data_IF_919396240975
#
_entry.id   IF_919396240975
#
_cell.length_a   1.000
_cell.length_b   1.000
_cell.length_c   1.000
_cell.angle_alpha   90.00
_cell.angle_beta   90.00
_cell.angle_gamma   90.00
#
_symmetry.space_group_name_H-M   'P 1'
#
loop_
_entity.id
_entity.type
_entity.pdbx_description
1 polymer ?
#
# COMPACT_ATOMS: atom_id res chain seq x y z
N UNK A 1 -6.11 17.20 16.35
CA UNK A 1 -6.77 16.67 17.58
C UNK A 1 -5.50 16.61 18.56
N UNK A 2 -6.11 16.84 19.66
CA UNK A 2 -5.31 16.91 21.36
C UNK A 2 -5.77 16.09 22.10
N UNK A 3 -5.09 15.82 22.92
CA UNK A 3 -5.44 14.56 24.04
C UNK A 3 -6.64 14.82 24.58
N UNK A 4 -6.69 16.70 24.96
CA UNK A 4 -7.81 17.12 25.48
C UNK A 4 -9.39 17.07 24.77
N UNK A 5 -9.21 16.64 23.52
CA UNK A 5 -10.57 16.50 22.69
C UNK A 5 -11.34 15.13 22.69
N UNK A 6 -10.86 14.20 23.70
CA UNK A 6 -10.90 12.73 23.72
C UNK A 6 -12.14 12.54 24.55
N UNK A 7 -12.33 13.51 25.56
CA UNK A 7 -13.66 13.05 26.19
C UNK A 7 -15.04 13.31 24.86
N UNK A 8 -14.61 14.78 24.11
CA UNK A 8 -16.02 14.92 23.61
C UNK A 8 -16.11 13.96 22.20
N UNK A 9 -15.25 12.96 22.02
CA UNK A 9 -15.22 12.69 20.95
C UNK A 9 -15.73 11.38 21.50
N UNK A 10 -15.90 10.83 22.75
CA UNK A 10 -15.99 9.32 22.82
C UNK A 10 -17.44 10.10 23.48
N UNK A 11 -18.04 11.23 24.00
CA UNK A 11 -19.60 10.96 24.81
C UNK A 11 -20.39 11.58 23.26
N UNK A 12 -19.70 11.90 22.47
CA UNK A 12 -20.76 12.63 21.19
C UNK A 12 -21.10 11.75 20.58
N UNK A 13 -19.65 11.21 19.58
CA UNK A 13 -19.15 10.77 17.88
C UNK A 13 -19.59 9.33 18.12
N UNK A 14 -18.91 8.82 19.35
CA UNK A 14 -18.53 7.33 19.62
C UNK A 14 -20.03 6.69 20.11
N UNK A 15 -20.59 7.71 20.48
CA UNK A 15 -21.55 6.83 21.54
C UNK A 15 -22.73 7.41 20.79
N UNK A 16 -23.00 8.58 20.42
CA UNK A 16 -24.09 9.16 19.75
C UNK A 16 -23.85 9.35 17.92
N UNK A 17 -23.55 9.05 17.49
CA UNK A 17 -23.00 9.51 15.60
C UNK A 17 -22.80 10.82 16.16
N UNK A 18 -22.49 11.64 16.60
CA UNK A 18 -22.83 12.91 16.60
C UNK A 18 -21.21 13.60 15.76
N UNK A 19 -21.29 14.56 15.11
CA UNK A 19 -20.52 14.77 14.66
C UNK A 19 -19.76 16.67 15.01
N UNK A 20 -18.47 16.59 15.74
CA UNK A 20 -18.03 17.43 16.11
C UNK A 20 -17.22 18.20 14.88
N UNK A 21 -18.18 19.09 14.80
CA UNK A 21 -17.60 20.72 13.68
C UNK A 21 -16.68 21.11 14.17
N UNK A 22 -15.91 21.30 15.44
CA UNK A 22 -14.78 22.31 15.53
C UNK A 22 -13.49 21.14 15.21
N UNK A 23 -13.63 20.00 15.22
CA UNK A 23 -13.01 19.10 14.59
C UNK A 23 -12.89 18.52 13.58
N UNK A 24 -13.15 18.83 12.75
CA UNK A 24 -13.55 18.54 11.25
C UNK A 24 -12.22 19.55 10.50
N UNK A 25 -11.83 18.58 9.34
CA UNK A 25 -10.83 18.83 8.40
C UNK A 25 -11.52 20.27 8.11
N UNK A 26 -10.92 21.63 7.63
CA UNK A 26 -10.82 22.20 7.25
C UNK A 26 -10.54 22.88 5.93
N UNK A 27 -10.76 23.13 4.85
CA UNK A 27 -10.06 23.44 3.86
C UNK A 27 -9.69 24.66 3.99
N UNK A 28 -8.34 24.77 3.67
CA UNK A 28 -7.45 26.68 4.09
C UNK A 28 -8.05 27.16 2.89
N UNK A 29 -8.20 27.01 1.82
CA UNK A 29 -9.02 27.62 0.58
C UNK A 29 -10.29 28.36 0.67
N UNK A 30 -11.24 26.98 0.48
CA UNK A 30 -12.67 27.43 0.52
C UNK A 30 -12.77 27.71 1.82
N UNK A 31 -12.52 27.38 3.08
CA UNK A 31 -12.98 26.85 4.44
C UNK A 31 -14.65 26.22 4.51
N UNK A 32 -14.40 25.20 3.53
CA UNK A 32 -15.11 24.10 3.67
C UNK A 32 -14.97 23.27 4.76
N UNK A 33 -15.72 22.55 5.39
CA UNK A 33 -15.42 21.27 6.27
C UNK A 33 -15.90 19.81 5.69
N UNK A 34 -15.13 19.08 5.66
CA UNK A 34 -14.62 17.73 5.20
C UNK A 34 -15.54 16.75 6.52
N UNK A 35 -16.31 16.29 6.71
CA UNK A 35 -16.53 14.94 7.79
C UNK A 35 -15.85 13.74 7.09
N UNK A 36 -15.87 12.97 5.95
CA UNK A 36 -14.88 12.16 5.62
C UNK A 36 -14.10 12.25 5.15
N UNK A 37 -12.66 11.39 5.61
CA UNK A 37 -11.66 11.65 5.08
C UNK A 37 -11.13 11.46 3.35
N UNK A 38 -12.21 10.36 2.66
CA UNK A 38 -12.21 10.36 1.47
C UNK A 38 -12.93 11.49 0.32
N UNK A 39 -14.00 12.61 1.36
CA UNK A 39 -14.54 13.78 0.72
C UNK A 39 -13.18 14.88 0.72
N UNK A 40 -12.56 14.68 1.76
CA UNK A 40 -11.27 15.71 1.13
C UNK A 40 -10.24 15.77 0.32
N UNK A 41 -10.51 17.12 -0.90
CA UNK A 41 -10.18 17.18 -2.11
C UNK A 41 -8.49 16.54 -2.33
N UNK A 42 -7.84 17.13 -1.19
CA UNK A 42 -6.51 16.39 -1.30
C UNK A 42 -6.49 14.32 -1.87
N UNK A 43 -7.29 13.97 -0.82
CA UNK A 43 -7.51 12.51 -0.91
C UNK A 43 -8.51 12.54 -2.24
N UNK A 44 -9.41 12.76 -2.43
CA UNK A 44 -10.38 12.32 -3.32
C UNK A 44 -10.10 12.66 -4.71
N UNK A 45 -8.94 13.28 -5.27
CA UNK A 45 -8.01 13.18 -6.41
C UNK A 45 -7.28 11.86 -6.77
N UNK A 46 -6.85 11.66 -5.40
CA UNK A 46 -5.70 10.43 -5.71
C UNK A 46 -6.41 8.97 -5.99
N UNK A 47 -5.31 8.09 -6.68
CA UNK A 47 -5.85 6.77 -6.88
C UNK A 47 -4.73 5.81 -6.05
N UNK A 48 -4.82 5.80 -4.94
CA UNK A 48 -4.03 4.98 -3.95
C UNK A 48 -4.31 3.36 -4.17
N UNK A 49 -3.73 2.55 -5.24
CA UNK A 49 -3.56 1.46 -5.61
C UNK A 49 -2.30 0.87 -4.80
N UNK A 50 -1.27 1.06 -4.33
CA UNK A 50 -0.39 0.68 -3.47
C UNK A 50 -0.88 1.10 -2.06
N UNK A 51 -1.03 2.10 -1.92
CA UNK A 51 -1.33 2.73 -0.38
C UNK A 51 -2.69 2.74 -0.21
N UNK A 52 -3.85 1.69 -1.26
CA UNK A 52 -5.20 1.57 -0.75
C UNK A 52 -5.12 1.74 0.61
N UNK A 53 -4.83 0.35 1.27
CA UNK A 53 -5.39 -0.35 2.75
C UNK A 53 -4.25 0.43 3.93
N UNK A 54 -3.05 1.81 3.66
CA UNK A 54 -2.43 1.98 4.48
C UNK A 54 -3.66 3.02 5.37
N UNK A 55 -3.65 2.73 6.48
CA UNK A 55 -4.49 3.51 7.25
C UNK A 55 -5.96 2.79 7.72
N UNK A 56 -6.16 2.23 6.93
CA UNK A 56 -7.75 1.60 6.83
C UNK A 56 -7.45 -0.08 7.65
N UNK A 57 -6.14 -0.70 7.72
CA UNK A 57 -5.82 -1.65 8.52
C UNK A 57 -5.26 -1.55 9.78
N UNK A 58 -5.00 -2.62 10.71
CA UNK A 58 -3.94 -2.76 11.48
C UNK A 58 -2.40 -3.29 10.76
N UNK A 59 -1.50 -2.86 10.59
CA UNK A 59 -0.12 -3.02 10.22
C UNK A 59 0.08 -4.66 10.94
N UNK A 60 -0.29 -4.46 12.54
CA UNK A 60 0.43 -5.57 12.43
C UNK A 60 -0.59 -6.76 12.81
N UNK A 61 -1.35 -6.53 12.27
CA UNK A 61 -2.78 -7.82 12.48
C UNK A 61 -2.70 -8.51 10.74
N UNK A 62 -2.60 -9.83 10.93
CA UNK A 62 -2.42 -10.47 9.64
C UNK A 62 -3.87 -11.17 8.89
N UNK A 63 -4.86 -10.84 10.11
CA UNK A 63 -6.28 -11.20 9.94
C UNK A 63 -7.13 -10.13 9.28
N UNK A 64 -6.47 -8.83 9.74
CA UNK A 64 -7.11 -7.56 8.90
C UNK A 64 -6.69 -7.67 7.35
N UNK A 65 -4.92 -8.16 7.03
CA UNK A 65 -4.91 -8.24 5.79
C UNK A 65 -5.38 -8.94 5.01
N UNK A 66 -5.64 -10.43 5.59
CA UNK A 66 -6.15 -11.70 4.24
C UNK A 66 -8.06 -11.14 4.38
N UNK A 67 -8.59 -10.35 4.99
CA UNK A 67 -9.76 -9.69 5.34
C UNK A 67 -10.36 -9.12 4.28
N UNK A 68 -9.31 -8.35 3.57
CA UNK A 68 -8.63 -7.52 2.63
C UNK A 68 -8.30 -8.46 0.92
N UNK A 69 -8.24 -9.21 0.84
CA UNK A 69 -8.04 -10.19 0.02
C UNK A 69 -6.20 -10.12 0.07
N UNK A 70 -6.03 -9.58 1.19
CA UNK A 70 -4.31 -10.30 1.21
C UNK A 70 -3.74 -11.35 0.68
N UNK A 71 -2.91 -11.77 0.44
CA UNK A 71 -2.06 -12.65 0.04
C UNK A 71 -3.14 -14.04 -1.12
N UNK A 72 -3.60 -13.67 -1.66
CA UNK A 72 -4.60 -14.16 -2.95
C UNK A 72 -3.64 -14.20 -4.08
N UNK A 73 -3.18 -12.84 -4.27
CA UNK A 73 -2.19 -12.74 -5.44
C UNK A 73 -1.01 -13.95 -5.36
N UNK A 74 -0.41 -14.21 -4.02
CA UNK A 74 0.24 -15.18 -4.19
C UNK A 74 0.00 -16.57 -4.17
N UNK A 75 -1.17 -17.04 -3.73
CA UNK A 75 -2.02 -18.06 -3.42
C UNK A 75 -2.08 -18.70 -4.99
N UNK A 76 -3.01 -17.58 -6.07
CA UNK A 76 -2.69 -17.73 -7.61
C UNK A 76 -1.08 -18.06 -8.23
N UNK A 77 -0.35 -17.64 -7.93
CA UNK A 77 0.86 -17.04 -8.49
C UNK A 77 1.42 -18.59 -8.16
N UNK A 78 1.57 -18.61 -6.70
CA UNK A 78 1.85 -20.24 -6.08
C UNK A 78 1.56 -21.59 -6.61
N UNK A 79 -0.11 -21.46 -6.87
CA UNK A 79 -0.98 -22.90 -7.24
C UNK A 79 -1.21 -22.63 -8.33
N UNK A 80 -1.46 -22.20 -9.30
CA UNK A 80 -2.36 -21.85 -10.36
C UNK A 80 -1.30 -21.22 -11.69
N UNK A 81 -0.11 -20.48 -11.48
CA UNK A 81 0.42 -20.28 -12.61
C UNK A 81 1.95 -20.63 -12.73
N UNK A 82 2.71 -20.79 -14.14
CA UNK A 82 4.17 -20.54 -14.01
C UNK A 82 4.86 -19.31 -14.25
N UNK A 83 5.55 -19.63 -14.09
CA UNK A 83 6.63 -18.29 -13.72
C UNK A 83 7.00 -17.87 -14.69
N UNK A 84 6.42 -18.10 -15.99
CA UNK A 84 6.59 -17.24 -17.19
C UNK A 84 5.35 -16.90 -17.32
N UNK A 85 4.41 -17.20 -16.79
CA UNK A 85 3.01 -16.43 -17.18
C UNK A 85 2.82 -15.48 -15.76
N UNK A 86 3.75 -15.41 -14.89
CA UNK A 86 3.68 -14.49 -13.80
C UNK A 86 4.33 -13.25 -14.34
N UNK A 87 6.13 -13.44 -14.79
CA UNK A 87 6.33 -12.52 -15.51
C UNK A 87 6.14 -11.94 -16.52
N UNK A 88 4.83 -12.77 -17.44
CA UNK A 88 4.30 -12.04 -18.80
C UNK A 88 3.20 -10.73 -18.01
N UNK A 89 1.88 -11.39 -16.91
CA UNK A 89 1.25 -10.62 -16.29
C UNK A 89 1.81 -9.43 -15.93
N UNK A 90 3.24 -9.25 -14.83
CA UNK A 90 4.19 -7.65 -14.87
C UNK A 90 4.05 -7.10 -16.19
N UNK A 91 4.89 -8.13 -16.89
CA UNK A 91 5.11 -7.26 -18.42
C UNK A 91 3.88 -6.36 -19.21
N UNK A 92 3.28 -7.36 -19.22
CA UNK A 92 1.69 -6.57 -19.89
C UNK A 92 0.96 -5.38 -18.57
N UNK A 93 1.45 -5.69 -17.61
CA UNK A 93 1.24 -4.50 -16.31
C UNK A 93 1.61 -3.12 -16.92
N UNK A 94 2.62 -3.40 -17.56
CA UNK A 94 3.08 -2.04 -17.44
C UNK A 94 3.89 -1.39 -16.49
N UNK A 95 4.37 -2.46 -15.41
CA UNK A 95 5.16 -1.51 -14.37
C UNK A 95 6.58 -1.88 -14.41
N UNK A 96 6.85 -0.51 -14.15
CA UNK A 96 8.59 -0.22 -14.01
C UNK A 96 9.08 0.05 -12.92
N UNK A 97 10.60 -0.33 -12.78
CA UNK A 97 10.97 0.05 -11.17
C UNK A 97 10.72 1.48 -10.89
N UNK A 98 10.62 1.30 -9.78
CA UNK A 98 10.07 2.76 -9.15
C UNK A 98 11.33 3.83 -8.33
N UNK A 99 12.02 2.96 -8.00
CA UNK A 99 14.10 3.41 -8.01
C UNK A 99 14.62 4.38 -8.89
N UNK A 100 13.73 4.95 -9.42
CA UNK A 100 14.24 6.00 -10.40
C UNK A 100 14.23 5.63 -11.64
N UNK A 101 15.26 4.30 -12.39
CA UNK A 101 15.76 3.79 -13.12
C UNK A 101 14.60 3.45 -14.54
N UNK A 102 13.40 3.02 -13.86
CA UNK A 102 12.19 3.04 -14.98
C UNK A 102 12.39 2.09 -15.34
N UNK A 103 13.68 0.74 -15.36
CA UNK A 103 13.26 -0.37 -16.38
C UNK A 103 12.05 -1.12 -16.34
N UNK A 104 11.43 -1.82 -17.12
CA UNK A 104 10.47 -2.81 -16.79
C UNK A 104 10.48 -4.11 -16.52
N UNK A 105 9.86 -3.76 -15.00
CA UNK A 105 9.76 -5.09 -14.07
C UNK A 105 9.77 -6.34 -14.87
N UNK A 106 8.97 -6.64 -15.69
CA UNK A 106 8.64 -8.02 -16.64
C UNK A 106 9.84 -8.98 -16.91
N UNK A 107 10.21 -7.73 -17.78
CA UNK A 107 11.05 -8.04 -18.41
C UNK A 107 12.54 -8.35 -17.97
N UNK A 108 12.80 -7.59 -16.67
CA UNK A 108 13.87 -8.04 -15.76
C UNK A 108 13.62 -9.44 -14.87
N UNK A 109 12.56 -9.75 -14.36
CA UNK A 109 12.36 -10.86 -13.63
C UNK A 109 12.15 -11.93 -14.93
N UNK A 110 11.99 -11.60 -16.18
CA UNK A 110 12.48 -12.57 -16.97
C UNK A 110 14.00 -13.12 -17.39
N UNK A 111 14.64 -11.73 -17.57
CA UNK A 111 16.02 -12.30 -17.65
C UNK A 111 16.54 -13.12 -16.48
N UNK A 112 16.34 -13.17 -15.11
CA UNK A 112 16.61 -13.59 -14.28
C UNK A 112 15.97 -15.10 -14.04
N UNK A 113 15.10 -15.10 -14.69
CA UNK A 113 13.95 -16.47 -14.73
C UNK A 113 15.06 -17.64 -15.79
N UNK A 114 15.37 -16.84 -16.56
CA UNK A 114 16.14 -17.63 -17.89
C UNK A 114 17.65 -18.56 -17.61
N UNK A 115 17.90 -17.52 -16.51
CA UNK A 115 19.33 -17.99 -15.86
C UNK A 115 19.46 -19.31 -15.40
N UNK A 116 20.63 -20.14 -15.25
CA UNK A 116 20.47 -21.58 -14.67
C UNK A 116 21.48 -21.54 -13.80
N UNK A 117 20.94 -21.05 -12.41
CA UNK A 117 21.27 -21.63 -11.17
C UNK A 117 20.03 -22.09 -9.89
N UNK A 118 20.79 -22.93 -9.35
CA UNK A 118 19.84 -24.26 -7.92
C UNK A 118 19.70 -23.06 -7.07
N UNK A 119 20.28 -21.39 -7.01
CA UNK A 119 19.60 -21.00 -5.94
C UNK A 119 19.51 -19.24 -6.62
N UNK A 120 18.34 -18.85 -6.25
CA UNK A 120 18.33 -17.24 -6.77
C UNK A 120 17.73 -16.64 -5.59
N UNK A 121 17.90 -15.40 -5.47
CA UNK A 121 17.87 -14.37 -4.97
C UNK A 121 16.49 -13.02 -5.09
N UNK A 122 15.80 -12.66 -4.38
CA UNK A 122 14.71 -11.78 -4.14
C UNK A 122 15.45 -10.47 -3.26
N UNK A 123 15.95 -9.51 -4.01
CA UNK A 123 16.15 -8.55 -2.72
C UNK A 123 15.42 -7.10 -2.89
N UNK A 124 14.75 -7.10 -2.38
CA UNK A 124 13.72 -5.65 -1.84
C UNK A 124 14.67 -4.55 -1.26
N UNK A 125 15.10 -3.58 -1.79
CA UNK A 125 15.61 -2.54 -1.87
C UNK A 125 14.51 -1.46 -0.50
N UNK A 126 14.51 -0.90 0.25
CA UNK A 126 14.20 -0.46 1.44
C UNK A 126 14.75 0.85 1.88
N UNK A 127 16.38 0.91 0.95
CA UNK A 127 17.17 1.93 1.37
C UNK A 127 16.28 3.53 0.97
N UNK A 128 15.51 4.53 1.52
CA UNK A 128 14.73 5.19 1.24
C UNK A 128 15.39 7.21 1.89
N UNK A 129 16.89 6.76 0.73
CA UNK A 129 17.57 7.69 1.55
C UNK A 129 17.70 9.52 1.05
N UNK A 130 17.04 9.46 -0.28
CA UNK A 130 16.57 10.69 -1.02
C UNK A 130 15.66 11.75 -0.15
N UNK A 131 16.29 13.11 0.29
CA UNK A 131 15.35 13.74 0.69
C UNK A 131 13.87 14.29 0.58
N UNK A 132 12.82 13.86 1.26
CA UNK A 132 11.43 14.15 1.56
C UNK A 132 10.57 13.12 0.25
N UNK A 133 11.60 11.88 0.50
CA UNK A 133 11.08 10.19 0.38
C UNK A 133 10.60 10.35 2.00
N UNK A 134 9.63 9.25 1.16
CA UNK A 134 8.87 8.62 3.07
C UNK A 134 7.62 7.45 2.23
N UNK A 135 8.03 7.15 0.73
CA UNK A 135 6.75 6.33 0.34
C UNK A 135 7.10 4.70 1.02
N UNK A 136 8.30 4.38 0.73
CA UNK A 136 8.73 2.82 0.83
C UNK A 136 8.33 3.02 3.07
N UNK A 137 9.09 3.46 3.57
CA UNK A 137 8.39 4.00 4.96
C UNK A 137 7.30 4.02 5.36
N UNK A 138 5.85 4.48 4.37
CA UNK A 138 4.62 4.74 4.48
C UNK A 138 4.28 3.49 4.28
N UNK A 139 4.68 2.91 3.33
CA UNK A 139 4.12 1.52 2.98
C UNK A 139 4.57 -0.04 4.19
N UNK A 140 5.78 -0.01 4.58
CA UNK A 140 6.50 -1.02 5.43
C UNK A 140 5.74 -0.31 6.99
N UNK A 141 5.56 0.82 7.05
CA UNK A 141 5.07 0.65 8.54
C UNK A 141 3.31 0.72 8.26
N UNK A 142 2.88 0.75 7.51
CA UNK A 142 1.31 0.80 7.24
C UNK A 142 0.64 -0.02 6.59
N UNK A 143 1.50 -0.97 5.89
CA UNK A 143 1.00 -2.23 5.32
C UNK A 143 1.99 -3.00 4.82
N UNK A 144 2.78 -3.66 6.05
CA UNK A 144 4.17 -4.49 5.91
C UNK A 144 4.04 -5.66 4.94
N UNK A 145 2.54 -6.53 4.59
CA UNK A 145 2.58 -7.66 3.99
C UNK A 145 1.97 -7.47 2.77
N UNK A 146 1.74 -6.58 2.19
CA UNK A 146 2.15 -5.77 0.68
C UNK A 146 3.48 -6.08 0.59
N UNK A 147 4.35 -5.90 1.13
CA UNK A 147 5.91 -6.16 0.49
C UNK A 147 6.11 -7.07 0.60
N UNK A 148 6.11 -8.29 1.60
CA UNK A 148 6.35 -9.37 1.31
C UNK A 148 5.50 -10.22 0.48
N UNK A 149 4.29 -9.81 0.17
CA UNK A 149 3.86 -10.48 -0.81
C UNK A 149 4.01 -10.36 -1.92
N UNK A 150 4.60 -9.68 -1.83
CA UNK A 150 5.08 -8.70 -3.90
C UNK A 150 6.24 -10.00 -4.02
N UNK A 151 7.08 -9.78 -2.45
CA UNK A 151 7.75 -10.77 -2.13
C UNK A 151 8.22 -11.84 -2.85
N UNK A 152 7.33 -12.85 -2.53
CA UNK A 152 6.89 -14.23 -2.21
C UNK A 152 6.44 -14.36 -3.69
N UNK A 153 5.81 -13.59 -4.58
CA UNK A 153 5.16 -13.44 -5.64
C UNK A 153 6.58 -13.48 -6.91
N UNK A 154 7.30 -12.34 -6.44
CA UNK A 154 8.78 -12.35 -7.21
C UNK A 154 9.58 -13.14 -7.01
N UNK A 155 9.50 -14.25 -6.21
CA UNK A 155 10.61 -15.18 -5.67
C UNK A 155 10.00 -17.06 -6.79
N UNK A 156 8.68 -16.91 -6.99
CA UNK A 156 8.44 -18.13 -7.43
C UNK A 156 8.98 -18.10 -9.02
#
# INVERSE_FOLDING_TARGET
>A
MKPEDVKQIVERTIKNNEVIEELLYVNPSTKEKHVAQHDIPFYKRQNRIVLSDCGTIDPEDLSEYIAKDGYKAAEIAFTEMKDIEICQTILDSGLRGRGGGGFPTGKKWMLTQVEKDEKKYVICNGDEGDPGAFMDRSLMEGNPHRVIEGMMIAAQ
#
